data_IF_034147225027
#
_entry.id   IF_034147225027
#
_cell.length_a   1.000
_cell.length_b   1.000
_cell.length_c   1.000
_cell.angle_alpha   90.00
_cell.angle_beta   90.00
_cell.angle_gamma   90.00
#
_symmetry.space_group_name_H-M   'P 1'
#
loop_
_entity.id
_entity.type
_entity.pdbx_description
1 polymer ?
#
# COMPACT_ATOMS: atom_id res chain seq x y z
N UNK A 1 -1.95 37.04 -39.15
CA UNK A 1 -1.26 35.68 -38.84
C UNK A 1 -0.53 35.78 -38.38
N UNK A 2 -0.07 35.20 -37.03
CA UNK A 2 1.90 36.03 -36.48
C UNK A 2 2.11 34.13 -37.16
N UNK A 3 3.67 33.94 -37.91
CA UNK A 3 3.92 32.86 -38.08
C UNK A 3 4.68 32.32 -36.59
N UNK A 4 4.11 31.11 -35.91
CA UNK A 4 4.69 30.56 -35.09
C UNK A 4 6.50 30.08 -35.62
N UNK A 5 7.53 31.22 -35.58
CA UNK A 5 8.87 30.63 -35.99
C UNK A 5 8.74 29.54 -35.22
N UNK A 6 8.97 28.08 -35.67
CA UNK A 6 9.55 27.06 -34.91
C UNK A 6 11.39 27.36 -34.47
N UNK A 7 11.06 27.91 -33.09
CA UNK A 7 12.54 28.04 -32.27
C UNK A 7 13.52 26.86 -32.66
N UNK A 8 13.00 25.43 -32.82
CA UNK A 8 13.82 24.31 -33.05
C UNK A 8 14.40 24.40 -34.44
N UNK A 9 13.67 24.53 -35.48
CA UNK A 9 14.03 24.79 -36.58
C UNK A 9 15.40 26.33 -36.92
N UNK A 10 15.07 27.20 -35.87
CA UNK A 10 16.26 28.21 -36.15
C UNK A 10 18.06 27.80 -35.28
N UNK A 11 17.22 27.16 -34.10
CA UNK A 11 18.52 26.75 -32.99
C UNK A 11 19.11 25.45 -34.31
N UNK A 12 18.61 24.37 -34.99
CA UNK A 12 19.47 23.57 -35.96
C UNK A 12 20.10 24.24 -37.16
N UNK A 13 19.47 25.54 -37.71
CA UNK A 13 19.79 26.37 -38.99
C UNK A 13 21.23 26.92 -38.40
N UNK A 14 21.20 27.39 -37.19
CA UNK A 14 22.39 28.38 -36.16
C UNK A 14 23.57 27.21 -36.31
N UNK A 15 23.39 25.62 -35.37
CA UNK A 15 24.31 24.94 -35.27
C UNK A 15 25.03 24.62 -36.85
N UNK A 16 24.39 24.39 -37.66
CA UNK A 16 24.86 24.16 -39.39
C UNK A 16 25.23 25.08 -39.82
N UNK A 17 25.15 26.22 -39.24
CA UNK A 17 25.76 27.48 -39.49
C UNK A 17 27.19 27.35 -38.96
N UNK A 18 27.33 27.27 -37.72
CA UNK A 18 28.30 27.44 -36.68
C UNK A 18 29.50 26.00 -37.25
N UNK A 19 28.63 24.97 -37.17
CA UNK A 19 29.68 23.71 -37.72
C UNK A 19 30.40 23.82 -39.27
N UNK A 20 29.50 24.25 -40.02
CA UNK A 20 30.53 24.91 -41.65
C UNK A 20 31.10 25.84 -41.51
N UNK A 21 30.84 26.99 -40.69
CA UNK A 21 31.47 28.28 -40.38
C UNK A 21 33.46 27.75 -39.77
N UNK A 22 33.06 26.31 -38.95
CA UNK A 22 34.57 26.10 -38.24
C UNK A 22 35.05 25.04 -39.35
N UNK A 23 34.52 24.40 -40.32
CA UNK A 23 35.01 23.82 -41.28
C UNK A 23 36.00 24.60 -42.61
N UNK A 24 35.56 25.78 -42.60
CA UNK A 24 36.02 26.95 -43.40
C UNK A 24 37.47 27.76 -42.88
N UNK A 25 36.77 27.85 -41.39
CA UNK A 25 37.99 28.35 -40.46
C UNK A 25 38.47 27.22 -39.82
N UNK A 26 39.74 26.62 -39.51
CA UNK A 26 40.11 25.65 -38.61
C UNK A 26 40.68 26.59 -37.28
N UNK A 27 41.62 27.44 -37.44
CA UNK A 27 42.18 27.89 -36.50
C UNK A 27 41.42 28.59 -35.46
N UNK A 28 40.08 28.54 -35.63
CA UNK A 28 39.45 28.63 -34.20
C UNK A 28 39.39 27.97 -32.69
N UNK A 29 40.12 28.36 -32.21
CA UNK A 29 40.29 27.46 -30.66
C UNK A 29 38.85 27.47 -30.25
N UNK A 30 38.07 26.08 -30.47
CA UNK A 30 37.17 25.81 -29.28
C UNK A 30 37.49 25.82 -28.13
N UNK A 31 37.07 26.66 -27.13
CA UNK A 31 37.33 26.47 -25.84
C UNK A 31 36.04 25.54 -25.16
N UNK A 32 36.35 25.32 -23.62
CA UNK A 32 35.94 24.29 -23.02
C UNK A 32 34.36 25.32 -22.63
N UNK A 33 34.35 26.34 -22.29
CA UNK A 33 32.99 27.03 -22.28
C UNK A 33 32.13 26.90 -23.07
N UNK A 34 33.62 26.77 -25.05
CA UNK A 34 32.45 26.94 -26.33
C UNK A 34 31.41 25.63 -26.36
N UNK A 35 32.31 23.82 -25.85
CA UNK A 35 31.61 23.10 -26.01
C UNK A 35 31.00 22.65 -24.79
N UNK A 36 30.60 23.21 -23.15
CA UNK A 36 29.68 23.12 -22.78
C UNK A 36 28.59 24.22 -22.99
N UNK A 37 28.69 25.32 -23.55
CA UNK A 37 27.29 25.90 -23.85
C UNK A 37 26.88 25.17 -25.17
N UNK A 38 27.47 24.63 -26.12
CA UNK A 38 26.80 23.35 -27.26
C UNK A 38 26.18 22.30 -26.22
N UNK A 39 26.77 21.08 -25.47
CA UNK A 39 26.04 20.48 -24.56
C UNK A 39 24.85 21.10 -23.49
N UNK A 40 24.53 22.02 -23.60
CA UNK A 40 23.42 22.39 -22.43
C UNK A 40 22.71 23.55 -24.24
N UNK A 41 22.31 23.66 -25.40
CA UNK A 41 22.18 23.72 -26.05
C UNK A 41 21.48 22.05 -26.82
N UNK A 42 21.75 20.96 -26.47
CA UNK A 42 21.22 19.82 -26.95
C UNK A 42 20.43 19.29 -25.86
N UNK A 43 20.38 19.50 -24.59
CA UNK A 43 19.79 19.00 -23.10
C UNK A 43 18.53 19.28 -23.64
N UNK A 44 17.58 20.36 -24.05
CA UNK A 44 16.42 20.17 -24.52
C UNK A 44 15.97 19.24 -25.72
N UNK A 45 17.11 18.36 -26.24
CA UNK A 45 16.73 17.50 -27.52
C UNK A 45 16.98 15.91 -26.88
N UNK A 46 17.26 15.99 -25.74
CA UNK A 46 17.38 15.10 -25.63
C UNK A 46 15.92 14.45 -24.79
N UNK A 47 15.42 15.77 -24.29
CA UNK A 47 13.56 15.49 -23.88
C UNK A 47 12.74 14.41 -24.53
N UNK A 48 13.02 14.74 -25.94
CA UNK A 48 11.84 13.45 -26.27
C UNK A 48 12.79 12.40 -26.43
N UNK A 49 14.02 11.80 -26.35
CA UNK A 49 14.87 10.34 -26.01
C UNK A 49 14.32 9.70 -24.93
N UNK A 50 14.20 10.69 -23.83
CA UNK A 50 13.20 9.57 -22.51
C UNK A 50 11.50 9.24 -23.18
N UNK A 51 11.22 10.21 -24.03
CA UNK A 51 9.97 10.04 -24.02
C UNK A 51 9.06 9.01 -24.95
N UNK A 52 9.05 8.41 -24.74
CA UNK A 52 8.26 6.74 -24.99
C UNK A 52 8.18 6.22 -26.74
N UNK A 53 9.20 5.44 -27.42
CA UNK A 53 8.51 4.61 -28.53
C UNK A 53 7.55 3.81 -28.00
N UNK A 54 6.21 4.50 -28.62
CA UNK A 54 5.18 3.62 -29.07
C UNK A 54 4.85 2.19 -29.66
N UNK A 55 4.41 1.24 -28.31
CA UNK A 55 4.13 -0.01 -28.91
C UNK A 55 2.48 -0.40 -28.73
N UNK A 56 2.08 -1.13 -29.24
CA UNK A 56 0.36 -1.92 -29.19
C UNK A 56 0.64 -2.67 -27.73
N UNK A 57 -0.20 -1.78 -27.01
CA UNK A 57 -0.70 -2.46 -24.96
C UNK A 57 -0.30 -1.20 -24.13
N UNK A 58 -0.09 0.10 -24.63
CA UNK A 58 -0.64 1.31 -24.01
C UNK A 58 -0.59 2.05 -22.22
N UNK A 59 0.61 0.87 -21.96
CA UNK A 59 1.24 1.75 -21.05
C UNK A 59 2.81 1.60 -20.67
N UNK A 60 3.48 2.41 -20.86
CA UNK A 60 4.79 2.41 -20.76
C UNK A 60 4.77 2.88 -19.72
N UNK A 61 5.05 2.87 -18.16
CA UNK A 61 6.10 3.46 -16.85
C UNK A 61 6.89 3.86 -16.87
N UNK A 62 7.00 5.07 -17.04
CA UNK A 62 7.86 6.50 -16.74
C UNK A 62 8.55 6.15 -15.50
N UNK A 63 10.24 6.68 -15.35
CA UNK A 63 10.98 6.61 -13.92
C UNK A 63 9.96 7.79 -12.51
N UNK A 64 9.15 8.93 -13.22
CA UNK A 64 8.22 9.56 -12.63
C UNK A 64 7.42 8.65 -12.10
N UNK A 65 6.62 7.54 -12.53
CA UNK A 65 5.46 6.72 -11.97
C UNK A 65 5.50 5.69 -11.44
N UNK A 66 7.39 5.40 -11.30
CA UNK A 66 7.92 4.57 -10.14
C UNK A 66 7.90 5.23 -8.73
N UNK A 67 8.21 6.38 -9.12
CA UNK A 67 8.76 7.47 -8.05
C UNK A 67 7.79 7.74 -6.77
N UNK A 68 6.58 8.03 -8.35
CA UNK A 68 5.06 8.34 -7.53
C UNK A 68 4.12 6.53 -6.78
N UNK A 69 4.37 5.66 -7.42
CA UNK A 69 4.30 4.62 -6.81
C UNK A 69 4.76 4.42 -5.22
N UNK A 70 5.89 4.85 -5.71
CA UNK A 70 6.50 4.25 -4.11
C UNK A 70 6.25 5.25 -2.76
N UNK A 71 5.95 6.57 -2.91
CA UNK A 71 5.27 7.32 -2.57
C UNK A 71 4.11 7.09 -1.91
N UNK A 72 3.18 6.82 -2.97
CA UNK A 72 1.99 6.36 -2.85
C UNK A 72 2.00 5.23 -1.60
N UNK A 73 2.81 3.87 -1.88
CA UNK A 73 3.16 2.68 -1.68
C UNK A 73 3.66 2.89 0.03
N UNK A 74 4.98 4.23 0.26
CA UNK A 74 5.26 4.72 1.85
C UNK A 74 4.11 5.36 2.68
N UNK A 75 2.99 6.19 1.51
CA UNK A 75 2.04 6.79 2.23
C UNK A 75 1.06 5.69 3.17
N UNK A 76 0.64 4.68 2.53
CA UNK A 76 0.00 3.64 3.11
C UNK A 76 0.37 2.78 3.89
N UNK A 77 1.79 2.66 3.91
CA UNK A 77 2.34 1.63 4.72
C UNK A 77 2.86 0.27 3.98
N UNK A 78 2.75 0.32 2.87
CA UNK A 78 2.87 -1.13 2.26
C UNK A 78 4.38 -1.27 1.96
N UNK A 79 5.04 -0.34 2.07
CA UNK A 79 6.63 -0.14 2.48
C UNK A 79 7.31 0.63 3.28
N UNK A 80 8.34 0.27 4.14
CA UNK A 80 8.84 1.28 4.64
C UNK A 80 10.26 1.36 4.68
N UNK A 81 10.95 2.60 4.40
CA UNK A 81 12.24 2.60 4.31
C UNK A 81 13.31 2.35 5.29
N UNK A 82 12.77 2.84 6.20
CA UNK A 82 13.85 2.84 7.58
C UNK A 82 14.24 1.55 8.34
N UNK A 83 13.47 0.32 7.64
CA UNK A 83 13.49 -1.13 8.31
C UNK A 83 14.66 -1.86 7.31
N UNK A 84 15.45 -1.04 6.48
CA UNK A 84 16.43 -1.64 5.44
C UNK A 84 17.46 -2.79 5.87
N UNK A 85 17.51 -2.50 7.38
CA UNK A 85 19.05 -3.15 8.25
C UNK A 85 18.41 -4.94 8.08
N UNK A 86 17.14 -5.42 8.82
CA UNK A 86 16.87 -6.67 9.57
C UNK A 86 15.93 -7.10 8.05
N UNK A 87 15.70 -7.12 7.30
CA UNK A 87 14.44 -7.80 6.19
C UNK A 87 14.96 -8.32 5.39
N UNK A 88 16.65 -8.49 5.58
CA UNK A 88 17.51 -9.72 4.93
C UNK A 88 17.28 -11.12 5.94
N UNK A 89 15.93 -11.60 6.70
CA UNK A 89 15.89 -12.41 7.35
C UNK A 89 15.20 -13.41 7.08
N UNK A 90 14.56 -13.24 5.95
CA UNK A 90 13.24 -13.98 5.34
C UNK A 90 14.11 -13.57 4.15
N UNK A 91 14.66 -14.94 3.53
CA UNK A 91 15.04 -15.18 2.56
C UNK A 91 14.11 -15.84 1.13
N UNK A 92 13.48 -15.04 0.59
CA UNK A 92 12.51 -15.17 -0.34
C UNK A 92 13.13 -15.71 -1.59
N UNK A 93 12.81 -16.70 -2.12
CA UNK A 93 13.36 -17.63 -3.55
C UNK A 93 13.33 -16.59 -4.41
N UNK A 94 12.07 -15.54 -4.72
CA UNK A 94 12.85 -14.21 -5.44
C UNK A 94 14.07 -13.66 -5.96
N UNK A 95 14.62 -13.02 -4.14
CA UNK A 95 15.67 -12.26 -4.36
C UNK A 95 16.81 -13.20 -4.89
N UNK A 96 16.97 -14.37 -5.09
CA UNK A 96 18.18 -15.53 -4.97
C UNK A 96 17.79 -15.83 -6.29
N UNK A 97 16.68 -15.70 -6.98
CA UNK A 97 16.66 -15.55 -8.26
C UNK A 97 16.77 -14.31 -9.10
N UNK A 98 16.71 -13.64 -8.87
CA UNK A 98 16.86 -12.35 -8.99
C UNK A 98 18.16 -11.82 -9.25
N UNK A 99 19.27 -12.50 -8.86
CA UNK A 99 20.66 -12.63 -9.20
C UNK A 99 21.24 -13.45 -10.36
N UNK A 100 20.19 -14.00 -10.89
CA UNK A 100 20.79 -14.84 -12.33
C UNK A 100 19.65 -14.71 -12.97
N UNK A 101 18.02 -14.76 -13.32
CA UNK A 101 17.13 -14.07 -14.08
C UNK A 101 15.79 -13.19 -13.27
N UNK A 102 16.16 -12.15 -13.63
CA UNK A 102 15.23 -11.41 -13.33
C UNK A 102 13.85 -11.41 -13.97
N UNK A 103 13.47 -11.98 -14.57
CA UNK A 103 12.14 -11.99 -15.16
C UNK A 103 11.23 -13.26 -14.09
N UNK A 104 12.36 -14.42 -14.32
CA UNK A 104 11.51 -15.40 -12.99
C UNK A 104 11.76 -14.85 -12.15
N UNK A 105 12.24 -13.99 -11.51
CA UNK A 105 12.13 -13.46 -9.96
C UNK A 105 11.26 -12.85 -10.11
N UNK A 106 10.85 -11.89 -11.16
CA UNK A 106 9.14 -11.18 -10.95
C UNK A 106 8.40 -12.17 -11.19
N UNK A 107 8.11 -13.31 -11.56
CA UNK A 107 6.78 -14.47 -12.09
C UNK A 107 7.13 -14.93 -10.39
N UNK A 108 7.83 -15.23 -9.80
CA UNK A 108 7.99 -15.66 -8.29
C UNK A 108 8.03 -14.92 -7.27
N UNK A 109 7.98 -13.78 -7.22
CA UNK A 109 7.50 -12.95 -6.46
C UNK A 109 5.84 -13.06 -6.99
N UNK A 110 5.43 -12.39 -8.11
CA UNK A 110 3.91 -12.46 -8.16
C UNK A 110 2.88 -13.76 -7.56
N UNK A 111 3.63 -14.86 -7.80
CA UNK A 111 3.14 -16.09 -7.02
C UNK A 111 3.28 -15.69 -5.58
N UNK A 112 4.14 -15.04 -4.88
CA UNK A 112 4.11 -15.01 -3.81
C UNK A 112 3.23 -14.21 -2.90
N UNK A 113 3.10 -13.05 -3.86
CA UNK A 113 1.96 -12.10 -3.47
C UNK A 113 0.67 -12.35 -3.71
N UNK A 114 0.43 -13.49 -5.12
CA UNK A 114 -1.05 -13.97 -5.06
C UNK A 114 -1.63 -15.09 -3.72
N UNK A 115 -0.38 -15.78 -3.58
CA UNK A 115 -0.88 -16.69 -2.41
C UNK A 115 -1.09 -15.63 -1.35
N UNK A 116 -0.50 -14.78 -0.62
CA UNK A 116 -0.51 -14.09 0.23
C UNK A 116 -1.97 -13.40 0.44
N UNK A 117 -2.42 -12.50 -1.20
CA UNK A 117 -3.62 -12.31 -0.81
C UNK A 117 -4.64 -13.67 -0.66
N UNK A 118 -4.80 -14.85 -1.25
CA UNK A 118 -5.63 -15.85 -1.23
C UNK A 118 -5.70 -16.14 0.28
N UNK A 119 -4.49 -16.14 0.92
CA UNK A 119 -4.38 -16.80 2.53
C UNK A 119 -5.10 -15.76 3.15
N UNK A 120 -5.21 -14.74 3.01
CA UNK A 120 -6.15 -13.60 3.30
C UNK A 120 -7.29 -13.93 3.35
N UNK A 121 -8.27 -13.80 1.58
CA UNK A 121 -9.11 -14.03 1.34
C UNK A 121 -9.78 -15.33 2.16
N UNK A 122 -9.20 -16.41 2.13
CA UNK A 122 -9.29 -17.91 2.95
C UNK A 122 -9.80 -17.55 4.51
N UNK A 123 -8.68 -16.83 4.89
CA UNK A 123 -8.92 -15.79 6.49
C UNK A 123 -9.91 -15.47 6.87
N UNK A 124 -10.83 -14.56 5.92
CA UNK A 124 -11.71 -13.49 5.94
C UNK A 124 -12.96 -14.41 4.93
N UNK A 125 -13.37 -15.78 5.30
CA UNK A 125 -14.42 -16.81 5.04
C UNK A 125 -14.45 -16.45 3.31
N UNK A 126 -13.81 -15.30 2.51
CA UNK A 126 -14.27 -15.16 0.71
C UNK A 126 -13.65 -16.25 0.22
N UNK A 127 -14.03 -16.47 -0.97
CA UNK A 127 -14.53 -17.79 -2.16
C UNK A 127 -13.03 -17.86 -2.29
N UNK A 128 -11.89 -18.13 -1.87
CA UNK A 128 -10.58 -17.19 -2.41
C UNK A 128 -10.21 -17.96 -4.23
N UNK A 129 -11.34 -19.13 -3.82
CA UNK A 129 -10.56 -20.43 -5.43
C UNK A 129 -10.98 -20.30 -6.04
N UNK A 130 -12.52 -19.23 -6.02
CA UNK A 130 -13.86 -18.86 -7.26
C UNK A 130 -13.54 -17.59 -7.89
N UNK A 131 -12.18 -17.29 -6.90
CA UNK A 131 -11.80 -15.52 -7.68
C UNK A 131 -10.85 -15.24 -8.33
N UNK A 132 -10.98 -14.10 -9.40
CA UNK A 132 -9.45 -13.95 -9.73
C UNK A 132 -8.52 -12.54 -8.85
N UNK A 133 -7.56 -12.77 -8.85
CA UNK A 133 -6.93 -11.81 -7.58
C UNK A 133 -7.23 -10.54 -7.76
N UNK A 134 -7.72 -10.11 -9.23
CA UNK A 134 -7.89 -8.65 -9.11
C UNK A 134 -9.56 -8.43 -8.54
N UNK A 135 -10.46 -9.56 -8.85
CA UNK A 135 -11.61 -9.43 -7.66
C UNK A 135 -11.50 -9.51 -6.04
N UNK A 136 -10.53 -10.33 -5.51
CA UNK A 136 -9.62 -10.72 -4.69
C UNK A 136 -9.58 -9.39 -3.48
N UNK A 137 -8.58 -8.62 -4.40
CA UNK A 137 -8.71 -6.82 -3.89
C UNK A 137 -9.27 -5.96 -3.47
N UNK A 138 -10.39 -6.10 -4.71
CA UNK A 138 -11.58 -5.48 -4.66
C UNK A 138 -12.54 -6.06 -3.54
N UNK A 139 -13.01 -6.87 -3.12
CA UNK A 139 -13.61 -7.65 -1.99
C UNK A 139 -12.80 -7.93 -0.91
N UNK A 140 -12.03 -7.18 -0.80
CA UNK A 140 -10.55 -7.44 0.60
C UNK A 140 -10.41 -5.37 0.28
N UNK A 141 -10.92 -5.17 -0.26
CA UNK A 141 -11.33 -3.71 -0.46
C UNK A 141 -12.22 -2.85 0.27
N UNK A 142 -13.39 -3.59 -0.12
CA UNK A 142 -14.61 -3.13 -0.16
C UNK A 142 -15.16 -3.57 1.38
N UNK A 143 -14.14 -4.95 1.88
CA UNK A 143 -13.98 -5.17 3.41
C UNK A 143 -13.27 -4.21 4.25
N UNK A 144 -12.65 -3.21 3.61
CA UNK A 144 -10.93 -2.34 4.46
C UNK A 144 -10.73 -3.39 5.34
N UNK A 145 -10.25 -4.24 4.45
CA UNK A 145 -9.00 -5.37 4.93
C UNK A 145 -7.60 -4.55 4.47
N UNK A 146 -7.76 -4.60 3.11
CA UNK A 146 -7.23 -3.54 2.24
C UNK A 146 -7.70 -2.11 1.96
N UNK A 147 -7.22 -1.17 2.24
CA UNK A 147 -7.63 0.44 2.27
C UNK A 147 -7.42 0.37 0.49
N UNK A 148 -8.40 1.58 0.09
CA UNK A 148 -8.27 1.85 -1.42
C UNK A 148 -7.10 1.52 -1.85
N UNK A 149 -6.55 2.63 -1.30
CA UNK A 149 -5.02 3.03 -1.68
C UNK A 149 -3.97 2.20 -1.96
N UNK A 150 -4.01 1.04 -0.73
CA UNK A 150 -3.22 -0.49 -0.77
C UNK A 150 -4.30 -1.19 -2.12
N UNK A 151 -5.13 -1.52 -2.69
CA UNK A 151 -5.89 -2.03 -3.56
C UNK A 151 -5.33 -1.47 -5.33
N UNK A 152 -5.31 -0.47 -5.03
CA UNK A 152 -4.99 0.62 -6.60
C UNK A 152 -3.39 0.20 -6.30
N UNK A 153 -2.32 0.42 -5.44
CA UNK A 153 -1.11 0.24 -5.76
C UNK A 153 -0.55 -1.27 -5.98
N UNK A 154 -1.35 -2.11 -5.28
CA UNK A 154 -1.07 -3.74 -5.88
C UNK A 154 -1.66 -4.16 -6.92
N UNK A 155 -2.40 -3.34 -7.59
CA UNK A 155 -3.27 -3.84 -8.64
C UNK A 155 -2.51 -3.48 -9.78
N UNK A 156 -1.27 -1.95 -9.75
CA UNK A 156 -0.43 -1.33 -10.59
C UNK A 156 0.98 -2.02 -10.10
N UNK A 157 0.96 -2.86 -9.43
CA UNK A 157 2.11 -3.45 -8.91
C UNK A 157 2.23 -5.26 -9.90
N UNK A 158 0.68 -5.43 -9.83
CA UNK A 158 0.31 -6.84 -10.48
C UNK A 158 0.17 -7.28 -11.99
N UNK A 159 -0.01 -5.81 -12.33
CA UNK A 159 -0.12 -5.37 -13.38
C UNK A 159 1.22 -5.38 -14.34
N UNK A 160 1.94 -5.08 -13.47
CA UNK A 160 3.52 -4.92 -14.09
C UNK A 160 4.09 -6.40 -14.11
N UNK A 161 4.25 -7.11 -13.17
CA UNK A 161 4.66 -8.59 -12.57
C UNK A 161 3.72 -9.51 -13.74
N UNK A 162 2.77 -9.71 -14.31
CA UNK A 162 2.12 -9.99 -15.37
C UNK A 162 2.19 -9.46 -16.78
N UNK A 163 3.04 -8.72 -16.80
CA UNK A 163 3.48 -8.13 -18.39
C UNK A 163 4.66 -9.16 -18.41
N UNK A 164 5.77 -9.05 -17.04
CA UNK A 164 6.84 -10.03 -16.95
C UNK A 164 6.60 -11.36 -17.36
N UNK A 165 5.38 -11.87 -16.65
CA UNK A 165 5.01 -13.23 -17.04
C UNK A 165 4.47 -13.72 -18.23
N UNK A 166 4.50 -12.28 -19.05
CA UNK A 166 3.93 -12.98 -20.50
C UNK A 166 5.05 -12.76 -21.75
N UNK A 167 6.41 -12.41 -21.23
CA UNK A 167 7.60 -12.09 -21.80
C UNK A 167 7.78 -10.52 -22.52
N UNK A 168 6.65 -9.76 -22.38
CA UNK A 168 6.61 -8.49 -23.09
C UNK A 168 7.92 -8.06 -22.71
N UNK A 169 8.19 -7.11 -23.24
CA UNK A 169 9.76 -6.11 -23.02
C UNK A 169 9.14 -4.74 -21.65
N UNK A 170 9.78 -5.23 -20.57
CA UNK A 170 9.46 -4.45 -19.42
C UNK A 170 11.02 -3.25 -19.35
N UNK A 171 10.80 -2.79 -18.79
CA UNK A 171 11.64 -1.87 -18.06
C UNK A 171 12.66 -2.50 -16.98
N UNK A 172 13.57 -2.35 -16.96
CA UNK A 172 14.86 -3.47 -16.21
C UNK A 172 14.78 -2.62 -15.15
N UNK A 173 14.91 -1.51 -15.19
CA UNK A 173 15.00 -1.01 -13.59
C UNK A 173 13.38 -0.53 -12.83
N UNK A 174 12.60 -0.82 -13.60
CA UNK A 174 11.15 -0.98 -12.92
C UNK A 174 11.16 -2.46 -12.17
N UNK A 175 11.71 -3.26 -12.99
CA UNK A 175 11.79 -4.94 -12.52
C UNK A 175 12.65 -5.23 -11.35
N UNK A 176 13.57 -4.29 -10.86
CA UNK A 176 14.92 -4.26 -10.71
C UNK A 176 13.96 -3.49 -8.53
N UNK A 177 12.92 -2.06 -8.93
CA UNK A 177 12.92 -1.42 -7.83
C UNK A 177 11.46 -2.68 -7.26
N UNK A 178 10.60 -3.11 -8.46
CA UNK A 178 9.69 -4.37 -7.77
C UNK A 178 10.11 -5.24 -7.04
N UNK A 179 11.07 -5.90 -7.19
CA UNK A 179 12.38 -7.17 -6.52
C UNK A 179 12.56 -6.10 -5.33
N UNK A 180 12.98 -5.33 -5.22
CA UNK A 180 13.17 -4.02 -3.85
C UNK A 180 12.63 -4.06 -2.97
N UNK A 181 11.20 -4.21 -3.26
CA UNK A 181 10.00 -3.80 -2.42
C UNK A 181 9.61 -4.79 -2.10
N UNK A 182 9.57 -5.93 -2.76
CA UNK A 182 9.08 -7.16 -2.65
C UNK A 182 8.46 -7.94 -1.41
N UNK A 183 9.47 -7.84 -0.93
CA UNK A 183 9.45 -8.70 0.66
C UNK A 183 8.90 -7.57 1.70
N UNK A 184 9.16 -6.19 1.31
CA UNK A 184 8.12 -4.81 2.21
C UNK A 184 6.39 -5.43 2.13
N UNK A 185 6.37 -5.64 0.76
CA UNK A 185 4.98 -6.09 0.49
C UNK A 185 4.37 -7.11 0.97
N UNK A 186 5.24 -8.15 0.94
CA UNK A 186 5.00 -9.79 1.32
C UNK A 186 4.85 -9.52 2.91
N UNK A 187 5.38 -8.64 3.71
CA UNK A 187 5.03 -8.65 5.15
C UNK A 187 4.23 -7.87 5.52
N UNK A 188 4.06 -6.75 4.85
CA UNK A 188 2.92 -5.93 5.10
C UNK A 188 1.46 -7.22 4.85
N UNK A 189 1.54 -7.96 3.42
CA UNK A 189 0.13 -8.44 3.66
C UNK A 189 -0.19 -9.51 4.61
N UNK A 190 1.66 -10.08 4.67
CA UNK A 190 1.56 -11.29 5.73
C UNK A 190 1.02 -11.07 7.32
N UNK A 191 1.29 -9.44 7.21
CA UNK A 191 0.81 -8.95 8.87
C UNK A 191 -0.51 -8.64 9.32
N UNK A 192 -1.34 -8.78 8.05
CA UNK A 192 -3.07 -9.08 7.85
C UNK A 192 -3.87 -10.52 7.78
N UNK A 193 -2.48 -11.50 8.06
CA UNK A 193 -2.29 -12.84 7.83
C UNK A 193 -2.62 -13.13 9.23
N UNK A 194 -1.67 -12.93 9.76
CA UNK A 194 -1.02 -13.92 11.06
C UNK A 194 -1.75 -13.09 12.26
N UNK A 195 -1.74 -11.80 12.42
CA UNK A 195 -1.36 -10.73 13.88
C UNK A 195 -3.62 -10.57 13.98
N UNK A 196 -4.14 -12.01 14.11
CA UNK A 196 -5.31 -11.78 15.27
C UNK A 196 -4.91 -11.78 16.55
N UNK A 197 -5.06 -10.80 17.09
CA UNK A 197 -4.70 -10.34 18.52
C UNK A 197 -5.61 -11.32 19.59
N UNK A 198 -4.76 -11.44 20.88
CA UNK A 198 -5.49 -12.08 21.78
C UNK A 198 -5.93 -11.04 23.17
N UNK A 199 -6.77 -11.78 23.36
CA UNK A 199 -7.86 -10.83 24.84
C UNK A 199 -6.59 -10.53 25.88
N UNK A 200 -5.94 -12.39 25.92
CA UNK A 200 -4.75 -12.94 27.05
C UNK A 200 -3.63 -13.20 26.59
N UNK A 201 -2.69 -11.96 26.08
CA UNK A 201 -1.66 -12.52 25.32
C UNK A 201 -0.37 -12.80 26.44
N UNK A 202 -0.27 -14.22 26.35
CA UNK A 202 1.28 -14.44 27.38
C UNK A 202 2.24 -13.68 26.93
N UNK A 203 3.05 -13.60 27.97
CA UNK A 203 4.24 -12.44 27.53
C UNK A 203 4.95 -12.70 26.45
N UNK A 204 5.10 -14.08 25.69
CA UNK A 204 5.74 -14.49 24.73
C UNK A 204 4.41 -14.82 23.60
N UNK A 205 3.49 -13.65 23.65
CA UNK A 205 2.34 -14.49 22.52
C UNK A 205 1.73 -12.65 22.16
N UNK A 206 2.35 -11.65 22.64
CA UNK A 206 1.75 -10.02 22.11
C UNK A 206 2.53 -9.75 21.07
N UNK A 207 1.53 -10.34 20.13
CA UNK A 207 1.53 -10.24 18.56
C UNK A 207 0.18 -9.17 18.86
N UNK A 208 0.55 -7.97 18.39
CA UNK A 208 0.01 -6.90 18.38
C UNK A 208 -0.61 -6.60 17.01
N UNK A 209 -2.59 -6.61 17.21
CA UNK A 209 -2.93 -6.39 15.93
C UNK A 209 -2.54 -5.58 14.88
N UNK A 210 -3.05 -5.87 13.57
CA UNK A 210 -2.61 -5.11 12.18
C UNK A 210 -3.24 -3.73 12.14
N UNK A 211 -4.07 -3.98 12.95
CA UNK A 211 -5.22 -2.42 13.10
C UNK A 211 -4.55 -1.48 13.84
N UNK A 212 -4.06 -2.05 14.89
CA UNK A 212 -3.46 -1.46 16.02
C UNK A 212 -1.91 -0.87 15.18
N UNK A 213 -1.18 -1.98 14.67
CA UNK A 213 0.44 -1.36 14.09
C UNK A 213 0.05 -0.02 12.95
N UNK A 214 -1.19 -0.20 12.20
CA UNK A 214 -1.43 0.79 11.09
C UNK A 214 -1.71 1.96 11.68
N UNK A 215 -1.69 2.12 13.18
CA UNK A 215 -2.25 3.28 14.04
C UNK A 215 -0.82 3.90 14.36
N UNK A 216 0.10 2.99 14.75
CA UNK A 216 1.21 3.32 15.47
C UNK A 216 2.03 4.11 14.30
N UNK A 217 2.04 3.35 13.44
CA UNK A 217 2.87 3.13 12.37
C UNK A 217 2.84 4.97 11.07
N UNK A 218 1.69 5.34 11.83
CA UNK A 218 1.71 7.24 11.46
C UNK A 218 2.13 8.21 12.56
N UNK A 219 3.22 8.83 11.55
CA UNK A 219 3.27 10.04 12.49
C UNK A 219 2.10 11.43 11.85
N UNK A 220 2.09 11.81 13.00
CA UNK A 220 1.03 13.06 12.74
C UNK A 220 1.52 14.11 13.80
N UNK A 221 1.53 15.58 13.37
CA UNK A 221 1.97 16.56 13.30
C UNK A 221 1.26 17.61 14.15
N UNK A 222 -0.27 17.39 13.91
CA UNK A 222 -1.25 18.27 13.98
C UNK A 222 -2.40 17.51 14.60
N UNK A 223 -3.34 17.87 15.85
CA UNK A 223 -4.63 17.89 16.46
C UNK A 223 -5.55 17.48 15.79
N UNK A 224 -5.43 17.80 14.26
CA UNK A 224 -7.02 17.89 13.45
C UNK A 224 -6.56 16.14 12.56
N UNK A 225 -5.24 16.20 12.28
CA UNK A 225 -4.91 14.77 11.91
C UNK A 225 -5.20 13.50 12.77
N UNK A 226 -4.22 14.03 14.04
CA UNK A 226 -5.13 13.09 15.18
C UNK A 226 -6.39 12.73 15.41
N UNK A 227 -7.19 13.56 15.21
CA UNK A 227 -8.73 13.21 15.21
C UNK A 227 -9.07 12.49 14.22
N UNK A 228 -8.54 12.55 13.25
CA UNK A 228 -9.07 12.03 11.98
C UNK A 228 -8.57 10.62 11.53
N UNK A 229 -7.08 10.13 12.32
CA UNK A 229 -6.64 9.22 12.53
C UNK A 229 -7.46 8.17 13.38
N UNK A 230 -7.81 8.70 14.61
CA UNK A 230 -8.58 7.93 15.64
C UNK A 230 -10.23 7.84 15.28
N UNK A 231 -10.71 8.52 14.26
CA UNK A 231 -11.47 8.21 13.14
C UNK A 231 -11.66 7.10 12.31
N UNK A 232 -10.35 6.90 11.72
CA UNK A 232 -9.89 6.08 10.85
C UNK A 232 -9.89 4.78 11.01
N UNK A 233 -8.92 4.77 12.51
CA UNK A 233 -8.56 3.67 13.33
C UNK A 233 -10.08 2.78 13.79
N UNK A 234 -10.76 4.23 14.27
CA UNK A 234 -12.29 3.02 15.17
C UNK A 234 -12.94 2.75 14.03
N UNK A 235 -13.02 3.45 12.73
CA UNK A 235 -13.51 2.63 11.68
C UNK A 235 -13.11 1.29 10.85
N UNK A 236 -11.79 0.86 11.57
CA UNK A 236 -11.00 -0.15 11.00
C UNK A 236 -11.55 -0.96 12.19
N UNK A 237 -11.80 -0.73 13.12
CA UNK A 237 -11.86 -1.69 14.53
C UNK A 237 -13.48 -1.73 14.26
N UNK A 238 -14.59 -1.26 13.74
CA UNK A 238 -15.79 -1.30 13.42
C UNK A 238 -16.20 -2.49 11.98
N UNK A 239 -15.32 -2.48 10.98
CA UNK A 239 -15.79 -3.19 9.94
C UNK A 239 -14.60 -4.59 10.60
N UNK A 240 -13.65 -4.57 11.55
CA UNK A 240 -13.29 -5.82 10.91
C UNK A 240 -14.46 -6.86 12.53
N UNK A 241 -14.52 -6.50 13.48
CA UNK A 241 -15.98 -6.75 14.50
C UNK A 241 -17.01 -7.27 12.98
N UNK A 242 -17.41 -6.24 11.94
CA UNK A 242 -18.75 -7.22 11.23
C UNK A 242 -17.51 -8.21 10.16
N UNK A 243 -16.53 -8.21 9.93
CA UNK A 243 -16.06 -9.21 9.14
C UNK A 243 -15.96 -10.29 10.30
N UNK A 244 -15.50 -10.66 11.64
CA UNK A 244 -15.55 -11.64 12.34
C UNK A 244 -17.19 -12.16 12.68
N UNK A 245 -18.16 -10.62 12.98
CA UNK A 245 -19.28 -11.57 13.31
C UNK A 245 -20.00 -12.48 12.30
N UNK A 246 -20.06 -12.13 10.77
CA UNK A 246 -20.08 -12.51 9.62
C UNK A 246 -19.71 -13.83 9.63
N UNK A 247 -18.06 -13.98 10.20
CA UNK A 247 -17.64 -15.29 9.83
C UNK A 247 -18.15 -16.46 10.66
N UNK A 248 -17.91 -15.92 12.15
CA UNK A 248 -18.45 -16.86 13.35
C UNK A 248 -20.23 -17.17 12.74
N UNK A 249 -21.15 -16.65 12.20
CA UNK A 249 -22.35 -16.68 11.85
C UNK A 249 -22.27 -17.97 10.22
N UNK A 250 -21.35 -17.59 9.91
CA UNK A 250 -21.23 -18.84 8.87
C UNK A 250 -21.01 -20.41 9.12
N UNK A 251 -19.83 -20.32 10.43
CA UNK A 251 -19.84 -21.59 10.88
C UNK A 251 -20.40 -22.24 11.68
N UNK A 252 -21.43 -21.49 12.62
CA UNK A 252 -22.14 -21.55 14.38
C UNK A 252 -23.01 -22.61 13.72
N UNK A 253 -23.71 -23.49 14.26
CA UNK A 253 -24.70 -24.18 14.32
C UNK A 253 -26.14 -23.23 14.70
N UNK A 254 -27.50 -23.48 14.42
CA UNK A 254 -28.52 -22.39 14.66
C UNK A 254 -28.59 -22.00 16.23
N UNK A 255 -28.54 -23.24 17.13
CA UNK A 255 -28.67 -22.89 18.69
C UNK A 255 -27.74 -21.44 18.73
N UNK A 256 -26.61 -22.06 18.39
CA UNK A 256 -25.10 -20.97 18.52
C UNK A 256 -25.09 -20.09 18.35
N UNK A 257 -25.88 -19.26 16.96
CA UNK A 257 -26.08 -18.57 16.02
C UNK A 257 -27.10 -17.27 17.00
N UNK A 258 -28.19 -17.82 17.44
CA UNK A 258 -29.07 -17.52 17.94
C UNK A 258 -28.97 -16.63 19.64
N UNK A 259 -27.51 -17.38 20.49
CA UNK A 259 -26.82 -16.65 21.47
C UNK A 259 -25.96 -15.93 20.55
N UNK A 260 -25.28 -15.58 19.83
CA UNK A 260 -24.67 -14.97 19.54
C UNK A 260 -25.20 -13.52 18.94
N UNK A 261 -26.07 -13.83 18.06
CA UNK A 261 -27.44 -13.04 17.92
C UNK A 261 -27.32 -11.59 19.11
N UNK A 262 -28.26 -12.29 19.96
CA UNK A 262 -28.79 -12.24 21.30
C UNK A 262 -27.78 -11.36 22.18
N UNK A 263 -26.28 -11.89 22.06
CA UNK A 263 -24.90 -11.50 23.23
C UNK A 263 -24.77 -10.32 22.04
N UNK A 264 -24.49 -10.30 21.08
CA UNK A 264 -24.25 -9.14 19.59
C UNK A 264 -25.19 -7.98 19.93
N UNK A 265 -26.15 -7.81 20.01
CA UNK A 265 -27.29 -7.03 20.15
C UNK A 265 -27.53 -6.16 21.58
N UNK A 266 -27.01 -6.81 22.51
CA UNK A 266 -26.97 -6.86 23.88
C UNK A 266 -25.72 -5.74 24.08
N UNK A 267 -25.08 -6.49 23.71
CA UNK A 267 -23.43 -5.73 23.66
C UNK A 267 -23.78 -4.13 22.74
N UNK A 268 -24.16 -4.22 21.63
CA UNK A 268 -24.36 -2.84 20.98
C UNK A 268 -25.26 -2.26 21.52
N UNK A 269 -26.41 -2.12 22.57
CA UNK A 269 -26.92 -1.28 23.17
C UNK A 269 -26.28 -1.02 24.29
N UNK A 270 -25.11 -1.76 24.75
CA UNK A 270 -24.73 -1.40 26.48
C UNK A 270 -23.42 -0.44 26.13
N UNK A 271 -22.67 -0.57 24.45
CA UNK A 271 -21.68 0.30 23.91
C UNK A 271 -22.69 1.53 23.62
N UNK A 272 -23.93 1.68 23.05
CA UNK A 272 -24.25 2.85 22.95
C UNK A 272 -24.36 3.47 23.94
N UNK A 273 -25.35 2.94 25.30
CA UNK A 273 -25.55 3.55 26.43
C UNK A 273 -24.22 3.86 27.12
N UNK A 274 -23.50 3.18 27.26
CA UNK A 274 -21.84 3.69 27.53
C UNK A 274 -20.99 5.11 26.75
N UNK A 275 -20.80 5.03 25.85
CA UNK A 275 -20.48 5.89 24.57
C UNK A 275 -21.63 7.26 24.91
N UNK A 276 -22.78 7.33 25.20
CA UNK A 276 -23.76 8.07 25.13
C UNK A 276 -23.62 8.59 26.63
N UNK A 277 -23.02 7.88 27.80
CA UNK A 277 -22.58 8.75 28.95
C UNK A 277 -21.45 9.12 28.98
N UNK A 278 -20.71 8.30 28.31
CA UNK A 278 -19.25 9.08 28.32
C UNK A 278 -19.08 10.70 27.66
N UNK A 279 -19.61 10.49 26.35
CA UNK A 279 -20.25 11.95 25.90
C UNK A 279 -21.36 12.87 26.59
N UNK A 280 -22.29 12.74 27.09
CA UNK A 280 -22.86 13.08 28.11
C UNK A 280 -23.00 14.58 29.38
N UNK A 281 -21.76 14.25 29.18
CA UNK A 281 -20.99 15.34 30.30
C UNK A 281 -20.32 16.49 29.54
N UNK A 282 -20.82 17.42 28.67
CA UNK A 282 -20.90 18.29 27.96
C UNK A 282 -19.73 19.29 28.80
N UNK A 283 -19.95 19.24 29.61
CA UNK A 283 -18.73 19.85 30.72
C UNK A 283 -17.16 19.61 30.76
N UNK A 284 -16.95 18.41 30.34
CA UNK A 284 -16.17 17.63 30.21
C UNK A 284 -14.70 18.73 29.12
N UNK A 285 -15.55 18.98 28.11
CA UNK A 285 -14.56 19.67 27.12
C UNK A 285 -14.36 20.56 27.84
N UNK A 286 -14.78 21.53 28.82
CA UNK A 286 -14.32 22.34 29.41
C UNK A 286 -13.42 22.22 30.41
N UNK A 287 -13.39 21.08 31.39
CA UNK A 287 -12.69 20.44 32.35
C UNK A 287 -11.59 19.82 31.71
N UNK A 288 -11.73 19.22 31.00
CA UNK A 288 -10.42 17.94 30.29
C UNK A 288 -9.62 18.72 29.74
N UNK A 289 -10.28 19.37 29.03
CA UNK A 289 -9.68 20.36 27.87
C UNK A 289 -10.10 19.19 25.92
N UNK A 290 -9.02 19.30 24.94
CA UNK A 290 -9.30 18.64 24.33
C UNK A 290 -8.50 17.69 24.07
N UNK A 291 -7.13 17.32 25.14
CA UNK A 291 -6.49 15.88 25.34
C UNK A 291 -7.35 15.28 26.03
N UNK A 292 -8.77 15.88 27.32
CA UNK A 292 -9.40 14.74 27.29
C UNK A 292 -10.39 13.77 26.78
N UNK A 293 -10.56 14.47 25.88
CA UNK A 293 -11.66 14.36 24.24
C UNK A 293 -10.82 13.07 23.76
N UNK A 294 -10.18 13.52 23.61
CA UNK A 294 -9.28 12.39 23.07
C UNK A 294 -8.81 11.01 23.44
N UNK A 295 -8.31 11.05 25.19
CA UNK A 295 -8.24 9.88 25.83
C UNK A 295 -10.22 9.00 25.83
N UNK A 296 -11.20 9.61 25.71
CA UNK A 296 -12.45 9.67 25.92
C UNK A 296 -12.54 9.06 24.72
N UNK A 297 -12.58 9.09 23.46
CA UNK A 297 -12.61 8.52 22.04
C UNK A 297 -11.67 7.35 21.94
N UNK A 298 -10.32 7.57 22.72
CA UNK A 298 -9.59 6.07 22.39
C UNK A 298 -10.00 5.44 23.26
N UNK A 299 -10.81 5.11 24.48
CA UNK A 299 -11.58 4.55 25.87
C UNK A 299 -12.73 3.71 24.76
N UNK A 300 -13.52 5.00 23.84
CA UNK A 300 -14.84 4.29 24.01
C UNK A 300 -14.37 3.10 22.47
N UNK A 301 -13.33 3.69 21.59
CA UNK A 301 -12.57 2.62 20.71
C UNK A 301 -12.25 1.60 21.40
N UNK A 302 -11.43 1.48 22.42
CA UNK A 302 -10.88 0.44 23.31
C UNK A 302 -12.35 -0.62 22.84
N UNK A 303 -13.16 -0.26 23.44
CA UNK A 303 -14.20 -1.10 23.89
C UNK A 303 -14.59 -2.14 22.57
N UNK A 304 -14.71 -1.48 21.39
CA UNK A 304 -14.79 -1.71 19.90
C UNK A 304 -13.67 -3.33 20.25
N UNK A 305 -12.60 -2.64 20.28
CA UNK A 305 -11.19 -3.48 20.29
C UNK A 305 -11.35 -4.61 20.70
N UNK A 306 -11.64 -4.37 22.31
CA UNK A 306 -11.57 -5.43 23.20
C UNK A 306 -12.48 -6.71 22.71
N UNK A 307 -13.83 -5.80 22.09
CA UNK A 307 -15.10 -6.88 21.49
C UNK A 307 -14.66 -7.68 20.56
N UNK A 308 -13.83 -7.31 19.15
CA UNK A 308 -13.54 -7.70 18.05
C UNK A 308 -12.33 -8.98 18.81
N UNK A 309 -11.80 -8.95 19.53
CA UNK A 309 -10.66 -9.88 20.24
C UNK A 309 -11.54 -10.94 21.03
N UNK A 310 -12.44 -10.48 21.14
CA UNK A 310 -13.36 -12.01 22.15
C UNK A 310 -13.86 -12.35 20.82
N UNK A 311 -14.30 -12.01 19.83
CA UNK A 311 -14.90 -13.12 18.94
C UNK A 311 -14.02 -13.08 17.99
N UNK A 312 -12.99 -13.07 18.05
CA UNK A 312 -11.94 -13.59 16.69
C UNK A 312 -11.69 -14.92 17.68
N UNK A 313 -10.91 -14.71 19.14
CA UNK A 313 -10.77 -16.01 19.79
C UNK A 313 -11.39 -17.15 19.62
N UNK A 314 -12.84 -16.08 19.59
CA UNK A 314 -13.88 -17.47 19.53
C UNK A 314 -13.61 -18.59 18.16
N UNK A 315 -13.74 -17.57 17.29
CA UNK A 315 -13.21 -17.88 15.91
C UNK A 315 -12.14 -19.23 15.78
N UNK A 316 -10.92 -18.43 16.23
CA UNK A 316 -10.25 -18.97 15.76
C UNK A 316 -9.97 -20.26 16.82
N UNK A 317 -10.76 -20.43 18.12
CA UNK A 317 -10.78 -22.19 18.69
C UNK A 317 -11.87 -22.80 17.77
N UNK A 318 -12.86 -22.34 16.91
CA UNK A 318 -13.87 -22.99 15.77
C UNK A 318 -12.84 -23.57 14.31
N UNK A 319 -11.85 -22.58 14.33
CA UNK A 319 -11.56 -22.83 13.05
C UNK A 319 -9.45 -24.24 13.50
N UNK A 320 -9.06 -24.29 14.55
CA UNK A 320 -8.56 -25.07 15.07
C UNK A 320 -8.67 -26.77 15.14
N UNK A 321 -10.33 -27.06 14.84
CA UNK A 321 -10.76 -28.09 15.58
C UNK A 321 -11.20 -28.75 14.02
N UNK A 322 -11.10 -27.76 12.47
CA UNK A 322 -11.35 -28.83 11.62
C UNK A 322 -9.64 -28.57 10.82
#
# INVERSE_FOLDING_TARGET
MKSKINIKGIISACAIILFLGHLIFPTIKIDLITVILFCLIIIPWLEPLFKSVELPGGLKLEFHDLEKIEKEAEKVGLINKEKNSNILSENYEFIEIANTNQSLALISLRIEIEKKLREIAHKYNIGANNFSISKIITILSEKNILSIQESRVLKEILYTLNQASHGVEYDVRTGSWIIEIGPEILKSLSSKIIKRGYIFPSEDQQIEHWIDKSFEAKEWNTNIEFIENIKQHNELWENELENIYSSLIEKLHDPQKSILEKNQQQWLSYYESYSELLTSFDNLQHNVGREGQIILYVHIMQKKRERVLELEEILNQLTKKQ
#
